data_IF_063293850462
#
_entry.id   IF_063293850462
#
_cell.length_a   1.000
_cell.length_b   1.000
_cell.length_c   1.000
_cell.angle_alpha   90.00
_cell.angle_beta   90.00
_cell.angle_gamma   90.00
#
_symmetry.space_group_name_H-M   'P 1'
#
loop_
_entity.id
_entity.type
_entity.pdbx_description
1 polymer ?
#
# COMPACT_ATOMS: atom_id res chain seq x y z
N UNK A 1 13.02 1.26 -61.06
CA UNK A 1 13.05 1.56 -60.20
C UNK A 1 11.80 2.91 -59.06
N UNK A 2 10.65 1.52 -59.45
CA UNK A 2 9.40 1.95 -57.90
C UNK A 2 8.98 1.40 -57.24
N UNK A 3 9.64 -0.16 -57.41
CA UNK A 3 9.56 -1.11 -56.03
C UNK A 3 10.27 -0.92 -55.12
N UNK A 4 11.19 -0.47 -55.30
CA UNK A 4 12.61 0.22 -53.58
C UNK A 4 11.56 1.33 -52.95
N UNK A 5 11.54 2.04 -53.44
CA UNK A 5 10.24 3.11 -52.68
C UNK A 5 9.26 2.94 -52.12
N UNK A 6 8.16 2.06 -52.29
CA UNK A 6 7.34 1.86 -51.47
C UNK A 6 7.50 0.82 -50.34
N UNK A 7 8.73 0.24 -50.76
CA UNK A 7 9.29 -0.62 -49.18
C UNK A 7 9.60 -0.22 -48.24
N UNK A 8 10.80 1.35 -48.49
CA UNK A 8 11.04 2.06 -48.00
C UNK A 8 9.63 3.06 -47.11
N UNK A 9 8.89 3.45 -47.72
CA UNK A 9 7.82 4.41 -47.01
C UNK A 9 7.18 3.08 -46.02
N UNK A 10 6.75 1.65 -46.52
CA UNK A 10 6.29 1.09 -45.75
C UNK A 10 7.22 0.78 -44.22
N UNK A 11 8.39 0.51 -44.45
CA UNK A 11 9.44 0.43 -43.03
C UNK A 11 9.19 1.94 -42.47
N UNK A 12 9.30 2.99 -42.92
CA UNK A 12 9.58 3.84 -42.39
C UNK A 12 7.91 4.59 -41.27
N UNK A 13 6.51 4.05 -42.42
CA UNK A 13 5.46 3.86 -41.38
C UNK A 13 5.22 3.17 -40.33
N UNK A 14 6.03 1.85 -40.46
CA UNK A 14 6.01 0.95 -39.15
C UNK A 14 7.38 1.21 -38.35
N UNK A 15 7.79 2.00 -38.65
CA UNK A 15 8.84 2.31 -37.50
C UNK A 15 8.33 3.73 -36.20
N UNK A 16 7.66 4.12 -37.15
CA UNK A 16 6.79 5.47 -36.87
C UNK A 16 5.73 5.07 -36.45
N UNK A 17 4.97 4.30 -36.51
CA UNK A 17 3.71 3.53 -35.80
C UNK A 17 4.06 2.43 -34.82
N UNK A 18 5.07 1.50 -34.56
CA UNK A 18 5.47 0.97 -33.36
C UNK A 18 6.23 2.24 -32.40
N UNK A 19 6.93 3.03 -32.48
CA UNK A 19 7.46 4.18 -31.65
C UNK A 19 6.61 4.87 -30.94
N UNK A 20 5.32 5.15 -31.86
CA UNK A 20 3.66 5.47 -31.04
C UNK A 20 3.11 4.53 -29.96
N UNK A 21 3.56 3.43 -30.08
CA UNK A 21 2.45 2.14 -29.43
C UNK A 21 3.36 1.98 -28.42
N UNK A 22 4.58 2.03 -28.11
CA UNK A 22 5.30 1.71 -27.13
C UNK A 22 5.11 2.46 -25.67
N UNK A 23 4.62 3.35 -25.76
CA UNK A 23 4.59 4.78 -25.06
C UNK A 23 2.97 4.03 -23.85
N UNK A 24 2.92 2.97 -23.51
CA UNK A 24 1.95 2.61 -22.92
C UNK A 24 2.36 1.70 -21.85
N UNK A 25 2.67 2.37 -20.58
CA UNK A 25 2.79 2.03 -19.25
C UNK A 25 3.42 2.90 -18.19
N UNK A 26 3.19 4.28 -18.31
CA UNK A 26 3.27 5.19 -17.63
C UNK A 26 2.42 5.20 -16.15
N UNK A 27 2.45 4.07 -15.76
CA UNK A 27 1.99 4.20 -14.08
C UNK A 27 2.41 5.57 -13.51
N UNK A 28 1.25 6.32 -13.00
CA UNK A 28 1.71 7.78 -12.98
C UNK A 28 1.78 7.93 -11.52
N UNK A 29 1.59 6.78 -10.86
CA UNK A 29 1.56 7.05 -9.79
C UNK A 29 2.60 5.73 -8.70
N UNK A 30 3.74 6.06 -8.34
CA UNK A 30 4.29 5.13 -7.52
C UNK A 30 4.24 4.80 -6.02
N UNK A 31 3.08 3.98 -5.99
CA UNK A 31 3.48 3.21 -4.55
C UNK A 31 4.30 2.48 -3.99
N UNK A 32 4.45 3.17 -2.34
CA UNK A 32 5.48 2.25 -1.62
C UNK A 32 4.90 2.06 -0.58
N UNK A 33 5.27 0.95 0.45
CA UNK A 33 4.84 0.69 1.77
C UNK A 33 6.09 1.54 2.89
N UNK A 34 5.38 2.58 3.47
CA UNK A 34 6.53 3.61 4.34
C UNK A 34 6.55 3.02 5.60
N UNK A 35 5.37 2.24 6.66
CA UNK A 35 5.52 1.49 7.55
C UNK A 35 4.67 0.86 7.87
N UNK A 36 4.66 -0.33 8.58
CA UNK A 36 4.01 -0.92 9.02
C UNK A 36 4.09 -1.34 10.54
N UNK A 37 2.87 -1.36 11.35
CA UNK A 37 2.57 -1.05 12.77
C UNK A 37 2.00 -1.98 13.10
N UNK A 38 1.96 -2.99 13.92
CA UNK A 38 1.46 -3.70 14.87
C UNK A 38 0.66 -3.26 15.55
N UNK A 39 -0.25 -3.35 15.74
CA UNK A 39 -0.89 -2.79 17.60
C UNK A 39 -1.22 -3.72 18.31
N UNK A 40 -1.29 -3.77 19.58
CA UNK A 40 -1.50 -4.78 20.56
C UNK A 40 -2.45 -4.31 21.37
N UNK A 41 -3.37 -5.06 21.34
CA UNK A 41 -4.64 -4.79 22.57
C UNK A 41 -4.75 -5.74 23.74
N UNK A 42 -4.17 -5.39 24.96
CA UNK A 42 -4.32 -6.32 25.95
C UNK A 42 -5.62 -6.20 27.49
N UNK A 43 -6.66 -5.55 26.73
CA UNK A 43 -7.91 -4.89 27.45
C UNK A 43 -8.73 -6.32 27.10
N UNK A 44 -9.15 -6.93 28.71
CA UNK A 44 -9.95 -8.18 28.83
C UNK A 44 -10.04 -9.49 28.36
N UNK A 45 -8.52 -9.90 27.97
CA UNK A 45 -8.23 -11.35 28.34
C UNK A 45 -8.08 -12.04 29.53
N UNK A 46 -8.58 -13.25 29.96
CA UNK A 46 -7.71 -13.61 30.65
C UNK A 46 -6.64 -14.39 30.45
N UNK A 47 -6.06 -14.68 28.72
CA UNK A 47 -5.43 -15.66 28.82
C UNK A 47 -3.79 -14.86 28.52
N UNK A 48 -3.44 -13.74 29.15
CA UNK A 48 -2.57 -13.19 29.14
C UNK A 48 -2.00 -13.29 27.35
N UNK A 49 -2.43 -12.67 26.87
CA UNK A 49 -2.67 -12.92 25.32
C UNK A 49 -2.18 -11.73 24.76
N UNK A 50 -2.17 -10.32 23.75
CA UNK A 50 -2.48 -9.64 22.72
C UNK A 50 -2.98 -9.93 21.74
N UNK A 51 -4.12 -8.91 21.38
CA UNK A 51 -4.98 -9.31 19.96
C UNK A 51 -3.98 -8.02 19.09
N UNK A 52 -4.00 -8.44 18.00
CA UNK A 52 -3.02 -7.79 17.24
C UNK A 52 -3.70 -6.94 16.09
N UNK A 53 -3.73 -5.87 15.34
CA UNK A 53 -4.16 -5.37 14.50
C UNK A 53 -3.19 -4.67 13.53
N UNK A 54 -3.00 -5.11 12.47
CA UNK A 54 -1.64 -4.24 11.55
C UNK A 54 -2.30 -2.80 11.00
N UNK A 55 -1.04 -1.88 11.31
CA UNK A 55 -1.83 -0.76 10.49
C UNK A 55 -0.52 -0.71 9.31
N UNK A 56 -0.56 -0.12 7.95
CA UNK A 56 0.14 -0.31 7.21
C UNK A 56 -0.16 1.57 6.78
N UNK A 57 0.98 1.88 6.34
CA UNK A 57 1.28 3.33 5.67
C UNK A 57 1.55 2.71 3.96
N UNK A 58 0.85 3.30 3.48
CA UNK A 58 0.93 3.59 1.71
C UNK A 58 1.11 4.89 1.28
N UNK A 59 2.28 5.28 0.73
CA UNK A 59 2.95 6.80 0.06
C UNK A 59 2.40 6.38 -1.73
N UNK A 60 1.49 7.45 -1.93
CA UNK A 60 1.50 7.64 -3.45
C UNK A 60 1.97 8.11 -3.67
N UNK A 61 3.27 8.36 -4.57
CA UNK A 61 4.26 9.59 -5.15
C UNK A 61 3.88 9.85 -6.33
N UNK A 62 3.88 11.23 -6.36
CA UNK A 62 3.43 11.83 -8.17
C UNK A 62 4.95 11.90 -8.99
N UNK A 63 5.33 10.61 -9.58
CA UNK A 63 6.20 10.80 -10.11
C UNK A 63 6.60 11.42 -12.08
N UNK A 64 5.08 12.08 -12.32
CA UNK A 64 4.68 12.61 -13.39
C UNK A 64 5.13 13.98 -13.53
N UNK A 65 5.58 14.67 -14.77
CA UNK A 65 5.80 16.18 -14.95
C UNK A 65 4.53 16.70 -14.37
N UNK A 66 3.13 16.82 -14.44
CA UNK A 66 2.14 17.26 -14.06
C UNK A 66 1.24 17.07 -12.52
N UNK A 67 0.31 17.19 -12.34
CA UNK A 67 -0.58 17.32 -11.12
C UNK A 67 -1.08 15.88 -11.36
N UNK A 68 -1.57 15.13 -10.63
CA UNK A 68 -2.39 14.04 -10.51
C UNK A 68 -3.52 13.98 -9.89
N UNK A 69 -4.88 13.14 -9.82
CA UNK A 69 -6.15 12.94 -9.01
C UNK A 69 -5.87 11.76 -8.95
N UNK A 70 -5.82 11.78 -7.22
CA UNK A 70 -6.23 10.06 -6.96
C UNK A 70 -7.93 9.89 -6.24
N UNK A 71 -8.34 9.33 -6.73
CA UNK A 71 -9.83 8.96 -6.32
C UNK A 71 -9.96 7.65 -5.30
N UNK A 72 -10.99 7.24 -5.17
CA UNK A 72 -11.37 6.01 -4.25
C UNK A 72 -10.33 5.03 -4.99
N UNK A 73 -10.90 4.80 -6.06
CA UNK A 73 -10.89 3.44 -6.55
C UNK A 73 -9.19 3.01 -6.66
N UNK A 74 -8.48 4.05 -6.85
CA UNK A 74 -6.73 4.09 -6.66
C UNK A 74 -6.32 3.20 -5.49
N UNK A 75 -6.97 4.12 -4.19
CA UNK A 75 -6.44 3.73 -2.73
C UNK A 75 -7.28 2.46 -2.51
N UNK A 76 -8.13 2.73 -2.25
CA UNK A 76 -9.27 1.03 -2.02
C UNK A 76 -8.83 -0.28 -2.07
N UNK A 77 -7.94 -0.43 -3.20
CA UNK A 77 -8.01 -1.75 -3.96
C UNK A 77 -6.27 -2.71 -3.56
N UNK A 78 -6.34 -2.77 -2.23
CA UNK A 78 -5.00 -3.11 -2.06
C UNK A 78 -5.90 -4.72 -1.00
N UNK A 79 -4.67 -5.19 -1.10
CA UNK A 79 -4.40 -6.46 -0.10
C UNK A 79 -3.31 -7.04 0.82
N UNK A 80 -3.36 -7.85 1.68
CA UNK A 80 -2.01 -8.52 2.51
C UNK A 80 -2.39 -9.68 2.74
N UNK A 81 -1.12 -10.17 2.47
CA UNK A 81 -0.91 -12.12 2.25
C UNK A 81 -0.34 -12.24 3.22
N UNK A 82 -0.85 -12.56 4.56
CA UNK A 82 -0.23 -12.94 5.52
C UNK A 82 -0.85 -14.87 5.48
N UNK A 83 0.30 -15.80 6.10
CA UNK A 83 0.16 -17.32 6.31
C UNK A 83 -0.58 -17.66 5.03
N UNK A 84 -0.60 -17.48 4.36
CA UNK A 84 -1.31 -17.65 2.54
C UNK A 84 -2.94 -17.01 2.79
N UNK A 85 -3.27 -16.48 3.51
CA UNK A 85 -4.66 -15.85 3.90
C UNK A 85 -4.31 -14.45 3.29
N UNK A 86 -5.81 -13.97 2.47
CA UNK A 86 -5.85 -12.40 2.26
C UNK A 86 -6.48 -11.68 2.70
N UNK A 87 -5.92 -10.66 3.64
CA UNK A 87 -6.73 -9.98 3.71
C UNK A 87 -6.90 -8.64 3.48
N UNK A 88 -7.85 -7.77 3.64
CA UNK A 88 -8.12 -6.86 2.85
C UNK A 88 -7.08 -5.13 3.63
N UNK A 89 -6.89 -4.19 3.05
CA UNK A 89 -5.84 -3.01 3.39
C UNK A 89 -7.59 -2.31 3.28
N UNK A 90 -8.13 -1.91 4.18
CA UNK A 90 -9.02 -0.96 4.55
C UNK A 90 -8.83 0.30 4.80
N UNK A 91 -8.79 1.49 3.97
CA UNK A 91 -7.91 3.06 4.15
C UNK A 91 -8.86 3.74 5.43
N UNK A 92 -8.25 4.03 6.22
CA UNK A 92 -8.80 4.85 7.68
C UNK A 92 -9.47 6.50 7.12
N UNK A 93 -9.44 6.44 5.26
CA UNK A 93 -9.28 8.15 4.95
C UNK A 93 -10.88 7.51 3.40
N UNK A 94 -11.15 8.74 3.57
CA UNK A 94 -12.14 8.23 2.59
C UNK A 94 -12.07 9.72 1.45
N UNK A 95 -11.36 10.21 1.10
CA UNK A 95 -11.76 11.22 -0.05
C UNK A 95 -11.91 10.65 -1.22
N UNK A 96 -12.83 11.62 -1.82
CA UNK A 96 -13.90 11.68 -2.97
C UNK A 96 -12.33 11.28 -4.25
N UNK A 97 -11.95 12.97 -4.29
CA UNK A 97 -10.67 13.34 -4.89
C UNK A 97 -9.76 14.19 -4.25
N UNK A 98 -8.32 13.47 -4.79
CA UNK A 98 -6.99 14.03 -3.34
C UNK A 98 -6.31 14.45 -5.08
N UNK A 99 -5.24 15.78 -5.49
CA UNK A 99 -4.91 16.23 -5.96
C UNK A 99 -3.20 15.86 -5.45
N UNK A 100 -2.59 15.47 -5.67
CA UNK A 100 -0.86 15.08 -5.41
C UNK A 100 -0.22 15.87 -6.72
N UNK A 101 0.32 17.20 -6.00
CA UNK A 101 1.01 17.95 -7.12
C UNK A 101 2.36 17.11 -7.61
N UNK A 102 2.69 17.95 -8.57
CA UNK A 102 4.02 17.01 -9.17
C UNK A 102 5.23 17.03 -8.29
N UNK A 103 5.64 15.81 -7.96
CA UNK A 103 7.20 15.69 -6.81
C UNK A 103 6.33 15.45 -5.63
N UNK A 104 5.32 16.11 -5.25
CA UNK A 104 4.57 15.42 -4.13
C UNK A 104 4.20 13.82 -3.48
N UNK A 105 4.01 13.60 -2.90
CA UNK A 105 3.18 12.35 -1.68
C UNK A 105 2.06 12.10 -1.10
N UNK A 106 1.55 11.75 -0.89
CA UNK A 106 0.42 11.69 0.25
C UNK A 106 0.30 10.47 0.51
N UNK A 107 0.55 10.09 2.00
CA UNK A 107 0.34 8.79 2.70
C UNK A 107 -0.84 8.52 3.27
N UNK A 108 -1.53 7.14 2.95
CA UNK A 108 -2.88 6.36 3.40
C UNK A 108 -2.90 5.71 4.57
N UNK A 109 -2.91 5.78 5.57
CA UNK A 109 -3.29 5.14 6.25
C UNK A 109 -4.10 3.62 6.32
N UNK A 110 -3.65 2.46 6.49
CA UNK A 110 -4.88 1.20 6.45
C UNK A 110 -4.98 -0.16 7.39
N UNK A 111 -6.18 -0.10 7.54
CA UNK A 111 -6.07 -0.84 8.60
C UNK A 111 -6.21 -2.25 8.31
N UNK A 112 -5.74 -3.14 8.76
CA UNK A 112 -5.84 -4.93 8.47
C UNK A 112 -6.41 -5.34 9.90
N UNK A 113 -7.51 -6.17 10.29
CA UNK A 113 -7.59 -7.09 10.88
C UNK A 113 -7.09 -8.41 10.75
N UNK A 114 -6.10 -8.90 11.57
CA UNK A 114 -5.17 -9.86 11.52
C UNK A 114 -5.62 -11.02 12.64
N UNK A 115 -6.68 -12.03 12.59
CA UNK A 115 -6.90 -12.70 13.44
C UNK A 115 -5.66 -13.96 13.98
N UNK A 116 -4.67 -12.57 14.67
CA UNK A 116 -3.75 -13.78 15.54
C UNK A 116 -4.02 -12.96 16.88
N UNK A 117 -3.17 -14.11 18.10
CA UNK A 117 -2.68 -13.89 19.51
C UNK A 117 -1.38 -13.88 19.39
N UNK A 118 -0.87 -13.02 20.57
CA UNK A 118 0.39 -13.09 20.52
C UNK A 118 0.57 -12.96 22.18
N UNK A 119 1.64 -13.74 22.56
CA UNK A 119 2.24 -13.27 24.16
C UNK A 119 3.45 -12.50 24.48
N UNK A 120 3.97 -12.35 23.83
CA UNK A 120 4.89 -11.84 23.64
C UNK A 120 4.97 -9.93 22.90
N UNK A 121 4.77 -8.95 24.00
CA UNK A 121 5.37 -7.58 23.15
C UNK A 121 5.97 -7.53 22.13
N UNK A 122 6.10 -7.01 20.98
CA UNK A 122 7.69 -6.99 20.33
C UNK A 122 8.05 -7.81 19.68
N UNK A 123 7.88 -9.28 19.46
CA UNK A 123 8.36 -10.33 18.81
C UNK A 123 8.92 -10.06 17.61
N UNK A 124 10.00 -10.68 18.00
CA UNK A 124 10.57 -10.35 16.75
C UNK A 124 10.37 -11.52 15.45
N UNK A 125 9.92 -12.35 15.81
CA UNK A 125 9.29 -13.58 15.16
C UNK A 125 8.37 -13.06 13.89
N UNK A 126 7.58 -12.57 14.82
CA UNK A 126 6.12 -11.80 14.69
C UNK A 126 6.40 -10.72 13.54
N UNK A 127 7.37 -9.66 13.85
CA UNK A 127 7.58 -8.67 13.28
C UNK A 127 7.84 -9.06 11.90
N UNK A 128 9.23 -9.98 12.15
CA UNK A 128 9.78 -10.48 10.60
C UNK A 128 9.02 -11.10 9.74
N UNK A 129 7.89 -11.99 10.23
CA UNK A 129 6.81 -12.64 9.60
C UNK A 129 6.05 -11.02 8.81
N UNK A 130 5.62 -10.45 9.35
CA UNK A 130 4.57 -9.32 8.79
C UNK A 130 5.54 -8.49 7.63
N UNK A 131 6.81 -8.43 8.19
CA UNK A 131 7.97 -7.60 7.10
C UNK A 131 8.07 -7.76 6.28
N UNK A 132 8.04 -9.96 5.80
CA UNK A 132 7.61 -10.81 4.96
C UNK A 132 6.69 -10.42 3.80
N UNK A 133 5.38 -10.35 4.66
CA UNK A 133 4.41 -9.97 3.45
C UNK A 133 4.47 -9.17 2.69
N UNK A 134 3.40 -9.99 1.49
CA UNK A 134 3.31 -9.52 0.49
C UNK A 134 2.24 -8.19 -0.09
N UNK A 135 2.20 -7.43 0.24
CA UNK A 135 0.95 -6.20 -0.42
C UNK A 135 0.90 -6.02 -1.74
N UNK A 136 -0.55 -6.14 -1.99
CA UNK A 136 -0.72 -5.82 -3.71
C UNK A 136 -1.95 -5.10 -4.30
N UNK A 137 -1.73 -5.02 -5.11
CA UNK A 137 -3.27 -4.60 -5.60
C UNK A 137 -4.29 -5.46 -6.04
N UNK A 138 -5.57 -5.61 -6.38
CA UNK A 138 -6.55 -6.77 -6.87
C UNK A 138 -6.47 -6.32 -8.32
N UNK A 139 -6.07 -5.52 -8.97
CA UNK A 139 -5.86 -5.46 -10.41
C UNK A 139 -4.48 -5.12 -10.74
N UNK A 140 -3.86 -6.06 -9.67
CA UNK A 140 -1.62 -5.78 -10.67
C UNK A 140 -1.18 -7.45 -9.93
N UNK A 141 -0.61 -7.82 -10.26
CA UNK A 141 0.01 -8.85 -9.34
C UNK A 141 1.17 -8.97 -8.75
N UNK A 142 2.00 -7.69 -9.15
CA UNK A 142 2.76 -7.05 -8.78
C UNK A 142 3.35 -6.55 -6.92
N UNK A 143 3.73 -6.88 -6.59
CA UNK A 143 4.08 -6.74 -5.54
C UNK A 143 4.38 -4.93 -4.88
N UNK A 144 3.90 -4.50 -4.10
CA UNK A 144 4.29 -3.25 -3.48
C UNK A 144 5.80 -3.04 -2.86
N UNK A 145 6.27 -2.12 -3.39
CA UNK A 145 7.54 -2.13 -2.42
C UNK A 145 7.87 -1.41 -1.58
N UNK A 146 9.02 -1.72 -0.19
CA UNK A 146 8.68 -1.07 0.75
C UNK A 146 9.94 0.27 -0.16
N UNK A 147 9.28 1.55 0.70
CA UNK A 147 10.64 2.85 0.75
C UNK A 147 11.87 2.64 1.42
N UNK A 148 12.62 3.02 0.85
CA UNK A 148 14.10 3.21 1.41
C UNK A 148 14.38 3.42 2.95
N UNK A 149 13.14 4.27 3.69
CA UNK A 149 13.13 4.70 4.81
C UNK A 149 11.73 3.70 5.50
N UNK A 150 11.57 2.77 5.42
CA UNK A 150 10.64 1.49 5.39
C UNK A 150 10.88 1.30 7.08
N UNK A 151 9.76 1.28 8.16
CA UNK A 151 9.76 1.09 9.33
C UNK A 151 8.92 0.21 9.62
N UNK A 152 9.50 -1.00 10.83
CA UNK A 152 8.29 -1.59 11.55
C UNK A 152 8.22 -1.63 12.93
N UNK A 153 6.93 -1.18 13.92
CA UNK A 153 7.26 -0.78 14.97
C UNK A 153 6.33 -1.18 15.61
N UNK A 154 6.47 -1.90 16.84
CA UNK A 154 4.86 -2.20 17.90
C UNK A 154 4.41 -1.26 18.02
N UNK A 155 2.99 -0.90 18.55
CA UNK A 155 2.66 -0.44 19.63
C UNK A 155 1.59 -0.97 20.53
N UNK A 156 1.08 -0.46 21.60
CA UNK A 156 0.70 -1.20 22.48
C UNK A 156 -0.50 -0.01 22.45
N UNK A 157 -1.61 -0.74 22.53
CA UNK A 157 -3.21 0.00 22.45
C UNK A 157 -4.12 -0.33 23.42
N UNK A 158 -5.24 0.41 23.88
CA UNK A 158 -6.31 0.17 24.91
C UNK A 158 -7.69 0.87 24.65
N UNK A 159 -7.94 0.65 22.93
CA UNK A 159 -8.99 0.47 22.67
C UNK A 159 -10.33 0.52 23.34
N UNK A 160 -9.79 -0.86 23.85
CA UNK A 160 -11.30 -1.39 24.99
C UNK A 160 -11.59 -0.82 26.23
N UNK A 161 -10.12 -0.48 26.53
CA UNK A 161 -10.14 -0.05 27.94
C UNK A 161 -11.53 0.62 28.75
N UNK A 162 -11.95 0.40 29.82
CA UNK A 162 -13.40 0.81 29.96
C UNK A 162 -12.64 2.20 30.35
N UNK A 163 -13.25 3.49 29.94
CA UNK A 163 -13.39 5.31 30.70
C UNK A 163 -13.01 5.30 32.20
N UNK A 164 -11.55 5.28 32.32
CA UNK A 164 -10.92 5.80 33.67
C UNK A 164 -12.06 6.89 34.33
N UNK A 165 -12.00 6.68 35.39
CA UNK A 165 -13.48 7.45 35.91
C UNK A 165 -12.76 8.88 36.99
N UNK A 166 -11.05 8.80 36.25
CA UNK A 166 -10.54 10.32 36.93
C UNK A 166 -10.14 10.81 35.52
N UNK A 167 -10.80 10.92 34.62
CA UNK A 167 -10.63 11.04 33.03
C UNK A 167 -11.87 12.13 32.70
N UNK A 168 -12.79 11.91 33.45
CA UNK A 168 -13.72 13.16 32.98
C UNK A 168 -13.76 14.15 33.39
N UNK A 169 -13.45 15.55 33.12
CA UNK A 169 -13.15 16.39 33.39
C UNK A 169 -14.38 17.25 32.22
#
# INVERSE_FOLDING_TARGET
>A
MKKNKIKIVYIFAFTIITLLFFNCKNKSIQVKIENQEPWYDSINKKDSLFTIKLFTTLSFKNSNSKDIIIERKDYNNFFIIFRKDTFALVPEINYAKKIVKKGDSISIVYLTDLYHKEKDFDNPDFLKEIENCSIKQYNSQEKIKKSSEYKIQSRISLWNAPPSTKTID
#
